data_IF_354852783785
#
_entry.id   IF_354852783785
#
_cell.length_a   1.000
_cell.length_b   1.000
_cell.length_c   1.000
_cell.angle_alpha   90.00
_cell.angle_beta   90.00
_cell.angle_gamma   90.00
#
_symmetry.space_group_name_H-M   'P 1'
#
loop_
_entity.id
_entity.type
_entity.pdbx_description
1 polymer ?
#
# COMPACT_ATOMS: atom_id res chain seq x y z
N UNK A 1 -28.72 5.66 31.45
CA UNK A 1 -27.19 6.25 31.28
C UNK A 1 -26.87 5.10 29.53
N UNK A 2 -26.85 6.23 29.09
CA UNK A 2 -26.32 6.02 27.66
C UNK A 2 -25.30 5.05 28.10
N UNK A 3 -25.10 4.00 27.27
CA UNK A 3 -23.37 3.12 26.52
C UNK A 3 -23.13 4.45 25.79
N UNK A 4 -21.92 5.30 26.01
CA UNK A 4 -20.89 5.62 24.79
C UNK A 4 -20.29 4.32 24.05
N UNK A 5 -20.87 3.67 23.05
CA UNK A 5 -19.81 2.77 22.38
C UNK A 5 -18.90 3.23 21.93
N UNK A 6 -17.47 3.16 22.62
CA UNK A 6 -16.07 3.78 22.25
C UNK A 6 -16.24 3.15 20.33
N UNK A 7 -16.39 4.11 19.71
CA UNK A 7 -15.52 3.99 18.51
C UNK A 7 -14.40 3.00 18.41
N UNK A 8 -14.39 2.22 18.58
CA UNK A 8 -13.12 1.26 17.95
C UNK A 8 -12.51 1.59 16.59
N UNK A 9 -11.32 2.49 17.13
CA UNK A 9 -10.32 3.03 16.11
C UNK A 9 -9.77 1.86 15.04
N UNK A 10 -10.19 1.52 14.04
CA UNK A 10 -10.28 0.66 12.94
C UNK A 10 -8.68 0.69 12.66
N UNK A 11 -7.78 -0.11 13.21
CA UNK A 11 -5.73 -0.61 12.71
C UNK A 11 -6.11 -0.35 11.00
N UNK A 12 -5.94 0.37 10.06
CA UNK A 12 -6.11 0.43 8.70
C UNK A 12 -4.38 -0.10 8.78
N UNK A 13 -3.20 0.81 9.54
CA UNK A 13 -1.82 0.40 8.79
C UNK A 13 -0.93 -0.65 8.93
N UNK A 14 -1.31 -1.76 10.04
CA UNK A 14 -1.41 -3.12 10.04
C UNK A 14 -1.78 -3.97 9.24
N UNK A 15 -3.06 -3.48 8.73
CA UNK A 15 -3.41 -4.82 7.80
C UNK A 15 -3.11 -4.63 6.36
N UNK A 16 -3.32 -2.92 6.20
CA UNK A 16 -2.68 -2.50 4.83
C UNK A 16 -0.87 -3.33 4.64
N UNK A 17 -0.22 -3.34 5.57
CA UNK A 17 1.30 -3.69 6.47
C UNK A 17 0.93 -5.04 5.50
N UNK A 18 0.37 -6.24 6.17
CA UNK A 18 -0.18 -7.65 5.76
C UNK A 18 -0.50 -7.75 4.95
N UNK A 19 -1.33 -6.45 4.10
CA UNK A 19 -1.84 -6.96 2.55
C UNK A 19 -0.87 -6.93 1.69
N UNK A 20 -0.22 -6.01 2.14
CA UNK A 20 1.23 -5.87 1.41
C UNK A 20 2.22 -6.83 0.99
N UNK A 21 2.26 -7.52 2.36
CA UNK A 21 3.20 -9.00 2.21
C UNK A 21 2.32 -9.87 1.65
N UNK A 22 0.79 -9.82 1.41
CA UNK A 22 0.12 -11.33 0.39
C UNK A 22 0.68 -10.92 -0.54
N UNK A 23 0.28 -9.37 -1.27
CA UNK A 23 0.38 -9.14 -2.87
C UNK A 23 1.50 -9.68 -3.14
N UNK A 24 2.74 -9.72 -2.43
CA UNK A 24 4.20 -9.28 -2.53
C UNK A 24 4.88 -11.13 -2.51
N UNK A 25 4.15 -11.93 -1.70
CA UNK A 25 4.54 -13.47 -1.33
C UNK A 25 5.09 -14.00 -2.06
N UNK A 26 4.95 -14.10 -3.37
CA UNK A 26 5.53 -15.08 -4.54
C UNK A 26 7.39 -14.44 -4.18
N UNK A 27 7.51 -13.16 -4.00
CA UNK A 27 9.24 -12.88 -3.91
C UNK A 27 9.06 -12.50 -2.44
N UNK A 28 8.60 -12.87 -1.27
CA UNK A 28 9.02 -12.59 0.11
C UNK A 28 9.98 -12.87 0.71
N UNK A 29 11.30 -13.92 -0.27
CA UNK A 29 12.42 -14.09 0.25
C UNK A 29 13.34 -12.65 -0.10
N UNK A 30 12.93 -12.45 -1.30
CA UNK A 30 13.75 -11.07 -2.04
C UNK A 30 13.46 -10.05 -1.78
N UNK A 31 12.27 -9.41 0.08
CA UNK A 31 11.78 -8.51 -0.03
C UNK A 31 12.54 -8.57 1.78
N UNK A 32 12.87 -7.08 2.02
CA UNK A 32 12.26 -6.68 3.18
C UNK A 32 11.37 -5.86 3.34
N UNK A 33 10.90 -5.36 4.70
CA UNK A 33 9.70 -4.99 5.14
C UNK A 33 10.01 -4.22 6.33
N UNK A 34 10.10 -2.63 6.49
CA UNK A 34 10.42 -2.19 7.58
C UNK A 34 9.31 -0.77 7.77
N UNK A 35 8.29 -1.82 8.25
CA UNK A 35 7.09 -0.56 8.64
C UNK A 35 7.35 0.72 9.86
N UNK A 36 6.54 1.61 9.72
CA UNK A 36 6.55 2.58 10.74
C UNK A 36 8.45 3.15 10.77
N UNK A 37 9.14 3.33 9.90
CA UNK A 37 10.42 3.87 9.06
C UNK A 37 10.45 4.98 9.96
N UNK A 38 11.59 5.52 10.74
CA UNK A 38 12.16 6.52 11.19
C UNK A 38 13.03 7.33 11.02
N UNK A 39 12.99 8.34 9.85
CA UNK A 39 14.24 9.07 9.20
C UNK A 39 14.23 10.08 9.50
N UNK A 40 14.37 10.25 11.09
CA UNK A 40 14.87 11.74 11.82
C UNK A 40 15.04 11.29 13.32
N UNK A 41 16.13 11.24 13.79
CA UNK A 41 16.28 11.72 15.11
C UNK A 41 15.14 12.15 16.05
N UNK A 42 14.49 12.75 15.90
CA UNK A 42 13.00 13.42 16.11
C UNK A 42 11.81 13.04 15.29
N UNK A 43 10.71 12.18 15.84
CA UNK A 43 10.10 11.13 14.89
C UNK A 43 9.09 12.12 14.22
N UNK A 44 9.70 12.60 12.70
CA UNK A 44 8.93 12.28 11.69
C UNK A 44 7.64 10.94 11.51
N UNK A 45 6.87 11.09 12.71
CA UNK A 45 5.48 10.12 12.44
C UNK A 45 5.24 10.22 11.28
N UNK A 46 5.85 8.95 10.34
CA UNK A 46 5.24 8.82 8.68
C UNK A 46 4.72 7.13 8.93
N UNK A 47 3.79 7.59 8.15
CA UNK A 47 2.78 6.09 8.28
C UNK A 47 3.56 4.92 6.96
N UNK A 48 4.89 5.55 6.78
CA UNK A 48 5.72 5.15 5.85
C UNK A 48 5.89 3.18 6.16
N UNK A 49 6.24 2.80 4.97
CA UNK A 49 6.40 1.36 4.56
C UNK A 49 7.42 1.85 3.87
N UNK A 50 9.08 0.76 4.06
CA UNK A 50 9.94 0.56 3.28
C UNK A 50 9.95 -0.82 2.91
N UNK A 51 10.33 -0.88 2.15
CA UNK A 51 10.69 -2.17 0.81
C UNK A 51 11.50 -2.23 0.58
N UNK A 52 12.65 -2.99 0.73
CA UNK A 52 14.11 -3.17 0.20
C UNK A 52 13.94 -4.69 -0.44
N UNK A 53 14.65 -4.28 -1.59
CA UNK A 53 14.51 -5.76 -2.76
C UNK A 53 16.04 -6.23 -2.88
N UNK A 54 16.33 -7.36 -2.55
CA UNK A 54 17.34 -7.85 -1.73
C UNK A 54 18.07 -8.32 -3.37
N UNK A 55 17.80 -8.34 -4.94
CA UNK A 55 17.64 -8.88 -5.91
C UNK A 55 17.48 -8.01 -7.36
N UNK A 56 18.02 -8.39 -7.97
CA UNK A 56 17.92 -8.28 -9.37
C UNK A 56 16.29 -8.77 -10.11
N UNK A 57 15.46 -9.36 -9.00
CA UNK A 57 14.64 -10.35 -9.88
C UNK A 57 13.33 -9.60 -9.95
N UNK A 58 12.65 -9.83 -11.06
CA UNK A 58 11.00 -8.66 -11.46
C UNK A 58 10.80 -9.54 -10.87
N UNK A 59 9.52 -8.91 -9.93
CA UNK A 59 8.79 -8.76 -8.70
C UNK A 59 7.40 -9.28 -9.97
N UNK A 60 6.68 -10.76 -9.55
CA UNK A 60 5.68 -11.28 -10.73
C UNK A 60 4.03 -10.41 -9.96
N UNK A 61 4.42 -9.79 -8.98
CA UNK A 61 3.18 -9.06 -9.14
C UNK A 61 2.76 -7.24 -9.67
N UNK A 62 2.12 -6.91 -10.30
CA UNK A 62 2.14 -5.50 -11.08
C UNK A 62 2.40 -4.87 -10.58
N UNK A 63 2.02 -4.78 -8.85
CA UNK A 63 2.16 -3.86 -7.92
C UNK A 63 3.42 -3.37 -8.07
N UNK A 64 4.54 -4.45 -7.71
CA UNK A 64 6.08 -4.54 -8.00
C UNK A 64 6.79 -4.11 -8.50
N UNK A 65 6.37 -4.06 -9.72
CA UNK A 65 7.18 -3.79 -11.68
C UNK A 65 7.64 -2.69 -11.20
N UNK A 66 7.08 -2.10 -10.88
CA UNK A 66 8.72 -0.67 -10.68
C UNK A 66 9.59 -0.29 -9.67
N UNK A 67 9.28 -2.00 -8.41
CA UNK A 67 10.14 -1.96 -7.76
C UNK A 67 11.49 -1.15 -7.79
N UNK A 68 12.37 -0.76 -6.99
CA UNK A 68 14.10 -0.71 -7.00
C UNK A 68 14.52 -1.41 -6.13
N UNK A 69 15.39 -1.34 -6.06
CA UNK A 69 16.20 -1.56 -4.42
C UNK A 69 15.71 -0.99 -3.09
N UNK A 70 15.71 -0.02 -2.98
CA UNK A 70 14.76 0.86 -1.90
C UNK A 70 13.26 1.41 -2.27
N UNK A 71 12.06 1.14 -1.91
CA UNK A 71 10.41 1.79 -2.27
C UNK A 71 10.35 2.17 -1.36
N UNK A 72 9.74 3.28 -1.34
CA UNK A 72 8.72 4.55 -0.23
C UNK A 72 7.43 3.94 -0.28
N UNK A 73 7.01 3.51 0.61
CA UNK A 73 5.59 3.07 0.18
C UNK A 73 4.92 4.18 1.10
N UNK A 74 3.66 5.05 0.77
CA UNK A 74 3.06 5.76 1.65
C UNK A 74 1.41 5.33 1.49
N UNK A 75 0.62 4.73 2.35
CA UNK A 75 -0.62 4.44 2.35
C UNK A 75 -1.44 5.30 3.33
N UNK A 76 -3.13 6.07 2.62
CA UNK A 76 -4.08 6.26 2.85
C UNK A 76 -4.94 6.00 3.39
N UNK A 77 -5.68 5.65 4.55
CA UNK A 77 -6.53 4.84 5.06
C UNK A 77 -7.96 5.61 4.29
N UNK A 78 -8.81 4.21 4.30
CA UNK A 78 -10.30 4.81 3.70
C UNK A 78 -11.15 5.67 4.38
N UNK A 79 -11.42 6.58 3.25
CA UNK A 79 -11.92 7.76 4.05
C UNK A 79 -11.13 9.07 3.76
N UNK A 80 -9.75 9.13 4.13
CA UNK A 80 -8.95 9.81 4.07
C UNK A 80 -8.03 10.56 3.06
N UNK A 81 -8.44 11.47 2.77
CA UNK A 81 -7.93 12.08 1.60
C UNK A 81 -6.26 12.28 0.60
N UNK A 82 -6.12 12.32 -0.23
CA UNK A 82 -4.40 12.25 -0.51
C UNK A 82 -4.39 13.69 -1.32
N UNK A 83 -3.54 13.97 -1.59
CA UNK A 83 -3.38 15.45 -1.80
C UNK A 83 -1.91 16.06 -2.54
N UNK A 84 -1.77 17.12 -2.97
CA UNK A 84 -0.55 17.10 -3.52
C UNK A 84 0.84 17.53 -2.44
N UNK A 85 0.37 17.75 -1.45
CA UNK A 85 1.26 17.85 -0.05
C UNK A 85 1.70 16.29 0.33
N UNK A 86 0.49 15.49 -0.05
CA UNK A 86 1.38 14.12 0.11
C UNK A 86 2.39 13.08 -0.52
N UNK A 87 2.05 13.91 -2.08
CA UNK A 87 3.17 13.70 -2.97
C UNK A 87 4.60 14.41 -2.87
N UNK A 88 4.17 15.21 -2.39
CA UNK A 88 5.78 15.98 -1.98
C UNK A 88 6.41 15.53 -0.96
N UNK A 89 5.32 15.16 -0.10
CA UNK A 89 5.85 14.63 1.47
C UNK A 89 6.82 13.13 1.01
N UNK A 90 6.45 12.39 0.44
CA UNK A 90 6.80 10.75 -0.08
C UNK A 90 7.85 11.23 -1.06
N UNK A 91 7.87 12.27 -1.62
CA UNK A 91 9.52 13.07 -2.32
C UNK A 91 10.66 13.56 -1.20
N UNK A 92 9.94 13.75 -0.39
CA UNK A 92 11.17 14.29 0.49
C UNK A 92 11.40 13.20 1.46
N UNK A 93 10.49 12.33 1.58
CA UNK A 93 11.01 11.18 2.41
C UNK A 93 11.88 10.66 1.64
N UNK A 94 12.27 10.02 0.09
CA UNK A 94 12.86 9.47 -0.85
C UNK A 94 14.44 10.33 -0.29
N UNK A 95 13.94 11.51 -0.57
CA UNK A 95 15.46 12.26 -0.31
C UNK A 95 16.18 12.22 0.62
N UNK A 96 15.51 12.16 1.96
CA UNK A 96 15.93 12.26 3.00
C UNK A 96 16.59 11.00 3.20
N UNK A 97 15.31 9.54 2.90
CA UNK A 97 16.27 8.40 2.84
C UNK A 97 17.64 7.93 2.31
N UNK A 98 17.93 8.48 0.49
CA UNK A 98 18.93 8.48 0.27
C UNK A 98 19.96 9.39 0.58
N UNK A 99 19.50 10.20 1.51
CA UNK A 99 20.68 11.03 2.30
C UNK A 99 21.19 10.15 3.08
N UNK A 100 20.75 9.28 4.12
CA UNK A 100 21.03 8.41 5.30
C UNK A 100 22.40 7.56 5.17
N UNK A 101 23.14 7.25 3.83
CA UNK A 101 23.61 6.47 3.61
C UNK A 101 25.25 6.92 4.33
N UNK A 102 26.25 6.06 4.93
CA UNK A 102 27.17 6.36 5.47
C UNK A 102 27.98 6.70 5.00
N UNK A 103 28.04 7.01 3.39
CA UNK A 103 28.76 7.43 2.16
C UNK A 103 28.00 8.78 1.03
N UNK A 104 29.32 9.44 0.56
CA UNK A 104 28.04 9.78 -0.52
C UNK A 104 27.99 8.90 -2.14
N UNK A 105 26.19 8.96 -2.02
CA UNK A 105 25.61 8.24 -2.88
C UNK A 105 25.99 7.28 -2.38
N UNK A 106 25.87 6.40 -1.36
CA UNK A 106 26.01 4.57 -1.09
C UNK A 106 23.92 4.67 -1.19
N UNK A 107 23.26 5.20 -1.31
CA UNK A 107 22.07 5.30 -2.00
C UNK A 107 22.45 5.58 -3.66
N UNK A 108 22.19 5.04 -4.58
CA UNK A 108 22.09 5.38 -5.84
C UNK A 108 20.77 6.06 -5.81
N UNK A 109 20.39 7.14 -6.78
CA UNK A 109 19.43 7.64 -6.97
C UNK A 109 17.87 6.80 -7.98
N UNK A 110 18.94 6.33 -8.86
CA UNK A 110 18.46 5.56 -9.77
C UNK A 110 17.87 3.95 -9.03
N UNK A 111 18.04 3.79 -7.72
CA UNK A 111 17.58 2.63 -6.48
C UNK A 111 16.77 2.89 -6.18
N UNK A 112 15.65 3.93 -6.46
CA UNK A 112 14.32 4.45 -5.48
C UNK A 112 13.28 4.66 -6.19
N UNK A 113 12.60 4.23 -5.95
CA UNK A 113 11.10 4.13 -5.93
C UNK A 113 10.40 4.83 -4.56
N UNK A 114 9.13 5.60 -5.34
CA UNK A 114 8.15 5.79 -4.71
C UNK A 114 6.63 4.98 -5.15
N UNK A 115 5.66 4.76 -3.81
CA UNK A 115 4.52 3.99 -4.37
C UNK A 115 3.25 4.76 -3.18
N UNK A 116 2.49 5.75 -3.73
CA UNK A 116 0.84 6.20 -3.01
C UNK A 116 0.16 4.71 -3.23
N UNK A 117 -0.53 4.78 -2.16
CA UNK A 117 -1.45 3.91 -2.03
C UNK A 117 -2.72 4.54 -1.41
N UNK A 118 -4.23 4.30 -2.43
CA UNK A 118 -5.38 4.86 -1.86
C UNK A 118 -6.90 4.03 -2.40
N UNK A 119 -7.56 4.26 -1.66
CA UNK A 119 -9.00 3.11 -1.72
C UNK A 119 -9.74 4.37 -3.28
N UNK A 120 -9.54 5.56 -3.33
CA UNK A 120 -10.16 5.85 -4.44
C UNK A 120 -8.78 7.19 -5.45
N UNK A 121 -9.24 7.22 -7.16
CA UNK A 121 -8.30 7.92 -7.73
C UNK A 121 -8.34 9.43 -7.47
N UNK A 122 -7.36 10.20 -6.36
CA UNK A 122 -7.03 11.40 -6.27
C UNK A 122 -6.82 12.51 -7.37
N UNK A 123 -8.20 12.81 -7.87
CA UNK A 123 -8.30 13.71 -9.36
C UNK A 123 -7.98 14.99 -9.04
N UNK A 124 -7.81 15.83 -7.68
CA UNK A 124 -7.29 17.22 -7.47
C UNK A 124 -5.68 16.73 -7.39
N UNK A 125 -5.38 16.08 -7.02
CA UNK A 125 -3.50 15.81 -6.50
C UNK A 125 -3.23 15.44 -8.10
N UNK A 126 -3.85 14.78 -8.99
CA UNK A 126 -3.59 14.48 -10.25
C UNK A 126 -3.36 15.52 -11.08
N UNK A 127 -4.43 16.56 -10.97
CA UNK A 127 -4.72 17.86 -11.39
C UNK A 127 -3.44 18.70 -11.62
N UNK A 128 -3.12 18.73 -10.07
CA UNK A 128 -2.41 19.60 -9.62
C UNK A 128 -0.75 19.51 -10.31
N UNK A 129 -0.32 18.06 -10.02
CA UNK A 129 0.42 17.27 -10.38
C UNK A 129 0.80 17.39 -11.98
N UNK A 130 -0.31 17.51 -12.83
CA UNK A 130 -0.55 17.64 -14.06
C UNK A 130 0.22 18.80 -14.75
N UNK A 131 -0.40 20.26 -14.04
CA UNK A 131 0.12 21.69 -14.32
C UNK A 131 1.52 21.42 -14.00
N UNK A 132 2.11 20.96 -12.83
CA UNK A 132 3.17 20.43 -12.85
C UNK A 132 4.49 20.18 -13.77
N UNK A 133 3.98 19.70 -14.71
CA UNK A 133 4.44 19.21 -15.65
C UNK A 133 4.81 17.49 -15.31
N UNK A 134 4.52 17.05 -14.33
CA UNK A 134 4.21 15.34 -13.84
C UNK A 134 3.21 14.83 -14.07
N UNK A 135 2.64 13.92 -15.21
CA UNK A 135 2.00 13.21 -15.27
C UNK A 135 1.91 11.89 -14.78
N UNK A 136 0.76 11.45 -14.90
CA UNK A 136 0.76 9.67 -14.89
C UNK A 136 -0.20 9.29 -15.72
N UNK A 137 0.17 7.72 -16.37
CA UNK A 137 -0.49 7.11 -16.96
C UNK A 137 -0.59 5.82 -16.51
N UNK A 138 -2.02 5.10 -16.57
CA UNK A 138 -2.49 3.94 -16.43
C UNK A 138 -1.70 3.15 -17.06
N UNK A 139 -0.38 2.13 -16.43
CA UNK A 139 0.01 1.05 -16.44
C UNK A 139 -0.72 -0.52 -16.52
N UNK A 140 -0.88 -0.24 -15.68
CA UNK A 140 -2.59 -2.11 -15.65
C UNK A 140 -3.47 -1.18 -14.45
N UNK A 141 -4.77 -1.87 -14.78
CA UNK A 141 -6.30 -0.86 -13.77
C UNK A 141 -5.46 -1.05 -12.73
N UNK A 142 -6.01 0.29 -12.12
CA UNK A 142 -6.11 0.94 -10.85
C UNK A 142 -4.35 1.02 -10.64
N UNK A 143 -3.48 1.06 -11.33
CA UNK A 143 -1.77 1.28 -11.27
C UNK A 143 -1.38 2.33 -12.19
N UNK A 144 -0.90 3.22 -11.69
CA UNK A 144 -0.61 4.73 -12.42
C UNK A 144 0.88 5.34 -12.67
N UNK A 145 1.90 4.93 -13.65
CA UNK A 145 3.29 5.52 -13.41
C UNK A 145 3.17 6.68 -13.89
N UNK A 146 3.99 7.52 -12.55
CA UNK A 146 4.45 8.88 -13.04
C UNK A 146 5.43 8.76 -14.68
N UNK A 147 5.26 9.98 -14.99
CA UNK A 147 5.95 10.44 -16.71
C UNK A 147 6.85 11.78 -16.27
N UNK A 148 7.91 11.71 -16.74
CA UNK A 148 8.65 12.83 -16.67
C UNK A 148 9.42 13.36 -15.13
N UNK A 149 9.41 12.30 -14.00
CA UNK A 149 9.56 12.44 -12.62
C UNK A 149 11.10 11.79 -12.62
N UNK A 150 12.04 12.53 -11.75
CA UNK A 150 12.97 12.15 -11.85
C UNK A 150 13.61 10.36 -10.80
N UNK A 151 12.27 10.63 -10.25
CA UNK A 151 12.29 9.14 -9.01
C UNK A 151 10.68 8.66 -9.34
N UNK A 152 11.19 6.94 -10.26
CA UNK A 152 9.78 6.39 -10.39
C UNK A 152 9.07 6.04 -9.83
N UNK A 153 7.51 6.64 -10.13
CA UNK A 153 6.86 6.94 -8.73
C UNK A 153 5.46 6.40 -9.56
N UNK A 154 4.48 5.30 -8.65
CA UNK A 154 3.21 4.86 -8.80
C UNK A 154 2.28 5.12 -8.25
N UNK A 155 1.00 5.29 -8.49
CA UNK A 155 0.09 5.94 -7.85
C UNK A 155 -0.87 4.31 -7.86
N UNK A 156 -1.52 3.58 -7.17
CA UNK A 156 -2.27 2.40 -6.89
C UNK A 156 -3.63 3.01 -5.84
N UNK A 157 -4.84 3.03 -7.04
CA UNK A 157 -5.62 3.17 -6.62
C UNK A 157 -6.99 1.54 -6.05
N UNK A 158 -7.05 1.31 -5.10
CA UNK A 158 -7.33 -0.14 -4.47
C UNK A 158 -8.81 -0.51 -4.71
N UNK A 159 -9.59 -0.11 -5.65
CA UNK A 159 -11.03 -0.11 -5.83
C UNK A 159 -11.14 -0.34 -7.49
N UNK A 160 -9.54 0.13 -8.52
CA UNK A 160 -9.68 -0.04 -9.52
C UNK A 160 -8.92 -1.27 -9.70
N UNK A 161 -8.23 -1.53 -9.07
CA UNK A 161 -7.42 -2.84 -9.39
C UNK A 161 -8.07 -4.09 -9.66
N UNK A 162 -7.59 -4.98 -10.60
CA UNK A 162 -8.08 -6.18 -10.87
C UNK A 162 -8.54 -7.19 -9.73
N UNK A 163 -9.84 -7.77 -9.48
CA UNK A 163 -10.50 -8.07 -8.62
C UNK A 163 -9.78 -9.66 -7.83
N UNK A 164 -9.24 -10.24 -9.52
CA UNK A 164 -8.62 -11.76 -9.08
C UNK A 164 -7.30 -11.81 -8.89
N UNK A 165 -6.53 -10.64 -8.73
CA UNK A 165 -5.02 -10.49 -8.65
C UNK A 165 -5.05 -9.82 -7.48
N UNK A 166 -5.96 -8.77 -7.10
CA UNK A 166 -5.52 -7.63 -5.39
C UNK A 166 -6.48 -7.83 -4.57
N UNK A 167 -7.11 -9.26 -4.15
CA UNK A 167 -7.68 -9.05 -3.21
C UNK A 167 -7.98 -8.41 -1.81
N UNK A 168 -6.74 -8.89 -1.52
CA UNK A 168 -6.30 -8.36 0.03
C UNK A 168 -5.86 -6.96 0.16
N UNK A 169 -5.89 -6.12 -0.56
CA UNK A 169 -5.88 -4.88 -0.61
C UNK A 169 -7.46 -3.99 -1.44
N UNK A 170 -7.67 -4.86 -1.72
CA UNK A 170 -9.26 -4.35 -2.79
C UNK A 170 -10.36 -4.34 -1.08
N UNK A 171 -10.23 -5.32 -0.10
CA UNK A 171 -11.48 -5.27 1.28
C UNK A 171 -10.99 -4.31 1.81
N UNK A 172 -9.51 -3.65 1.85
CA UNK A 172 -9.08 -2.65 2.80
C UNK A 172 -10.19 -1.58 2.36
N UNK A 173 -11.09 -1.31 2.40
CA UNK A 173 -12.24 -0.56 1.97
C UNK A 173 -13.38 -0.30 3.31
N UNK A 174 -14.19 0.69 3.63
CA UNK A 174 -15.09 1.05 4.08
C UNK A 174 -16.54 0.44 3.54
N UNK A 175 -16.29 -0.13 2.46
CA UNK A 175 -17.76 -0.38 1.16
C UNK A 175 -16.84 -1.21 0.27
N UNK A 176 -16.61 -2.59 0.90
CA UNK A 176 -15.79 -3.77 0.18
C UNK A 176 -17.05 -4.43 -0.30
N UNK A 177 -16.63 -4.90 -1.79
CA UNK A 177 -17.25 -5.49 -2.82
C UNK A 177 -17.58 -6.80 -1.87
N UNK A 178 -18.43 -7.68 -1.83
CA UNK A 178 -18.63 -9.20 -1.19
C UNK A 178 -18.23 -10.20 -1.50
N UNK A 179 -18.22 -9.99 -3.57
CA UNK A 179 -17.26 -10.80 -3.68
C UNK A 179 -15.91 -11.15 -3.81
N UNK A 180 -15.03 -10.04 -3.61
CA UNK A 180 -13.87 -9.55 -3.04
C UNK A 180 -13.61 -10.13 -1.83
N UNK A 181 -14.25 -10.09 -0.97
CA UNK A 181 -14.54 -10.77 0.09
C UNK A 181 -15.28 -12.17 0.46
N UNK A 182 -15.22 -12.65 -0.24
CA UNK A 182 -16.20 -14.03 -0.61
C UNK A 182 -14.93 -14.69 -1.02
N UNK A 183 -14.23 -13.95 -2.16
CA UNK A 183 -13.06 -14.42 -2.83
C UNK A 183 -11.51 -14.51 -2.04
N UNK A 184 -11.34 -13.37 -1.56
CA UNK A 184 -10.15 -13.17 -0.34
C UNK A 184 -10.10 -14.41 0.55
N UNK A 185 -11.70 -15.01 1.25
CA UNK A 185 -11.71 -15.92 2.24
C UNK A 185 -11.28 -17.30 1.65
N UNK A 186 -12.38 -17.51 0.39
CA UNK A 186 -11.33 -18.86 -0.41
C UNK A 186 -10.04 -19.00 -1.08
N UNK A 187 -9.42 -17.53 -1.06
CA UNK A 187 -8.26 -17.84 -1.20
C UNK A 187 -7.36 -18.15 -0.13
N UNK A 188 -7.53 -17.49 1.14
CA UNK A 188 -6.88 -17.89 2.35
C UNK A 188 -6.28 -19.34 2.87
N UNK A 189 -7.77 -20.22 2.06
CA UNK A 189 -7.88 -21.61 2.34
C UNK A 189 -6.44 -22.22 1.97
N UNK A 190 -5.99 -21.97 1.05
CA UNK A 190 -4.53 -21.98 -0.11
C UNK A 190 -3.55 -21.84 0.26
N UNK A 191 -3.26 -20.87 2.07
CA UNK A 191 -2.20 -19.93 2.55
C UNK A 191 -1.34 -21.19 3.20
N UNK A 192 -0.15 -21.30 3.13
CA UNK A 192 0.56 -22.76 3.58
C UNK A 192 1.13 -22.13 4.51
N UNK A 193 2.09 -21.12 4.83
CA UNK A 193 2.79 -20.52 5.64
C UNK A 193 2.19 -20.06 6.85
N UNK A 194 2.50 -20.04 8.09
CA UNK A 194 1.95 -19.46 9.29
C UNK A 194 2.12 -18.00 9.52
N UNK A 195 3.08 -17.44 7.96
CA UNK A 195 2.86 -15.64 7.76
C UNK A 195 1.83 -15.07 7.08
N UNK A 196 1.73 -16.08 5.84
CA UNK A 196 0.62 -15.88 5.20
C UNK A 196 -0.77 -15.97 6.09
N UNK A 197 -0.69 -16.77 6.91
CA UNK A 197 -2.01 -16.88 7.53
C UNK A 197 -2.52 -15.76 8.69
N UNK A 198 -0.89 -15.16 9.00
CA UNK A 198 -1.46 -14.15 10.59
C UNK A 198 -1.52 -12.86 9.44
N UNK A 199 -0.82 -12.78 8.47
CA UNK A 199 -1.11 -11.71 7.45
C UNK A 199 -2.66 -11.55 6.65
N UNK A 200 -3.03 -13.28 6.41
CA UNK A 200 -4.80 -12.74 5.79
C UNK A 200 -5.59 -12.67 7.07
N UNK A 201 -5.23 -13.40 8.03
CA UNK A 201 -6.02 -12.36 9.60
C UNK A 201 -6.25 -11.30 10.06
N UNK A 202 -4.87 -10.33 10.21
CA UNK A 202 -4.99 -8.96 10.35
C UNK A 202 -6.10 -8.24 9.09
N UNK A 203 -5.48 -8.92 7.93
CA UNK A 203 -6.74 -8.17 6.78
C UNK A 203 -8.09 -8.52 7.34
N UNK A 204 -8.49 -9.68 7.12
CA UNK A 204 -9.92 -10.05 7.68
C UNK A 204 -10.24 -9.57 8.95
N UNK A 205 -9.46 -9.05 9.66
CA UNK A 205 -10.24 -8.47 10.99
C UNK A 205 -10.26 -7.34 10.90
N UNK A 206 -9.44 -6.32 10.04
CA UNK A 206 -10.00 -5.20 9.67
C UNK A 206 -11.01 -5.15 8.40
N UNK A 207 -11.15 -5.43 7.58
CA UNK A 207 -11.82 -5.72 6.65
C UNK A 207 -13.11 -6.28 7.00
N UNK A 208 -13.40 -7.63 8.11
CA UNK A 208 -15.00 -7.69 8.92
C UNK A 208 -15.05 -6.75 10.13
N UNK A 209 -14.31 -5.87 10.63
CA UNK A 209 -14.40 -4.68 11.52
C UNK A 209 -15.11 -3.26 10.71
N UNK A 210 -14.73 -3.44 9.46
CA UNK A 210 -15.72 -1.99 8.60
C UNK A 210 -16.81 -2.52 7.80
N UNK A 211 -16.65 -3.96 7.80
CA UNK A 211 -17.95 -4.02 6.80
C UNK A 211 -18.91 -5.14 7.36
N UNK A 212 -18.84 -4.85 8.55
CA UNK A 212 -19.44 -6.17 9.59
C UNK A 212 -20.66 -6.79 8.97
N UNK A 213 -21.28 -6.05 8.26
CA UNK A 213 -22.96 -6.68 7.56
C UNK A 213 -22.83 -7.48 6.41
N UNK A 214 -21.48 -7.32 5.93
CA UNK A 214 -20.80 -7.99 4.69
C UNK A 214 -21.06 -9.30 5.20
N UNK A 215 -19.99 -9.27 6.34
CA UNK A 215 -19.16 -10.56 7.07
C UNK A 215 -20.37 -11.57 7.75
N UNK A 216 -21.60 -10.80 8.34
CA UNK A 216 -22.66 -11.38 8.85
C UNK A 216 -23.70 -12.23 7.77
N UNK A 217 -23.78 -11.25 6.49
CA UNK A 217 -24.30 -11.94 5.39
C UNK A 217 -23.49 -13.24 4.71
N UNK A 218 -22.08 -13.39 4.92
CA UNK A 218 -21.83 -14.74 4.47
C UNK A 218 -21.57 -15.88 5.51
N UNK A 219 -21.60 -15.12 6.55
CA UNK A 219 -22.21 -17.01 7.44
C UNK A 219 -23.17 -17.67 7.52
N UNK A 220 -24.12 -16.67 7.10
CA UNK A 220 -26.10 -17.21 7.25
C UNK A 220 -26.07 -17.84 5.53
N UNK A 221 -25.30 -17.81 4.58
CA UNK A 221 -25.30 -18.55 3.36
C UNK A 221 -24.97 -19.99 3.57
#
# INVERSE_FOLDING_TARGET
>A
MTKEREKSHIQWHPAFYAATKLELRDNIDELEFYPEYNLSKKPLQADLLIIEKNSDVQIKNAIGHIFRKHNIVEYKSPGDGMTVDDFYKCVAYACLYKSTGESVNAIAGDELSITMIRESYPKFMMWELKRLGIGFAEYDSGIYYSQNFFIPSQLIVTQELKPDEHRSLRILSRNADENDVKGFIKETLGYVTQGEKADAQAVLKVSGTANYHIYEKIRSE
#
